data_IF_470092244770
#
_entry.id   IF_470092244770
#
_cell.length_a   1.000
_cell.length_b   1.000
_cell.length_c   1.000
_cell.angle_alpha   90.00
_cell.angle_beta   90.00
_cell.angle_gamma   90.00
#
_symmetry.space_group_name_H-M   'P 1'
#
loop_
_entity.id
_entity.type
_entity.pdbx_description
1 polymer ?
#
# COMPACT_ATOMS: atom_id res chain seq x y z
N UNK A 1 -14.69 -11.71 1.47
CA UNK A 1 -13.84 -12.46 2.67
C UNK A 1 -12.53 -12.97 1.92
N UNK A 2 -11.06 -12.13 2.96
CA UNK A 2 -9.79 -13.09 1.81
C UNK A 2 -9.90 -14.45 2.20
N UNK A 3 -9.39 -15.54 1.62
CA UNK A 3 -9.31 -17.00 1.80
C UNK A 3 -8.36 -17.66 2.13
N UNK A 4 -7.77 -18.31 2.59
CA UNK A 4 -6.17 -19.15 2.38
C UNK A 4 -5.39 -18.25 2.27
N UNK A 5 -4.74 -17.68 2.86
CA UNK A 5 -3.82 -16.57 2.95
C UNK A 5 -2.87 -16.81 3.78
N UNK A 6 -1.59 -16.19 3.30
CA UNK A 6 -0.42 -15.59 4.40
C UNK A 6 -1.05 -14.49 4.67
N UNK A 7 -0.53 -14.20 6.13
CA UNK A 7 -0.81 -12.88 6.61
C UNK A 7 0.28 -12.42 7.39
N UNK A 8 0.94 -11.30 7.34
CA UNK A 8 2.19 -10.62 8.22
C UNK A 8 1.60 -9.44 9.44
N UNK A 9 0.78 -10.20 10.47
CA UNK A 9 -0.21 -8.77 11.41
C UNK A 9 1.42 -8.40 12.27
N UNK A 10 2.26 -9.01 12.40
CA UNK A 10 3.69 -8.63 13.33
C UNK A 10 4.73 -8.32 12.48
N UNK A 11 5.94 -7.63 12.27
CA UNK A 11 6.98 -7.78 11.51
C UNK A 11 8.18 -9.20 11.61
N UNK A 12 8.02 -9.83 10.85
CA UNK A 12 8.69 -10.88 10.39
C UNK A 12 7.67 -12.18 11.22
N UNK A 13 5.99 -11.91 11.36
CA UNK A 13 5.51 -13.11 11.50
C UNK A 13 4.19 -12.98 10.73
N UNK A 14 4.63 -14.21 9.77
CA UNK A 14 4.07 -15.09 8.79
C UNK A 14 3.04 -16.12 8.95
N UNK A 15 1.95 -15.85 9.01
CA UNK A 15 0.49 -16.68 9.53
C UNK A 15 0.32 -17.33 8.43
N UNK A 16 0.36 -18.53 7.74
CA UNK A 16 -0.15 -19.15 6.60
C UNK A 16 -1.96 -19.69 6.95
N UNK A 17 -1.94 -20.15 5.86
CA UNK A 17 -3.71 -20.63 5.95
C UNK A 17 -4.89 -19.85 6.99
N UNK A 18 -5.03 -18.69 6.88
CA UNK A 18 -5.70 -17.77 7.29
C UNK A 18 -6.88 -17.09 6.43
N UNK A 19 -8.24 -16.82 7.10
CA UNK A 19 -9.38 -16.18 6.71
C UNK A 19 -9.18 -15.09 7.08
N UNK A 20 -9.64 -13.75 6.53
CA UNK A 20 -9.49 -12.43 6.45
C UNK A 20 -11.13 -11.98 6.49
N UNK A 21 -11.93 -11.73 7.40
CA UNK A 21 -13.82 -11.24 7.27
C UNK A 21 -13.51 -9.65 7.15
N UNK A 22 -13.85 -9.20 6.77
CA UNK A 22 -14.04 -7.14 6.30
C UNK A 22 -15.51 -7.83 5.92
N UNK A 23 -15.96 -6.32 6.95
CA UNK A 23 -17.55 -5.80 6.72
C UNK A 23 -16.97 -4.14 7.69
N UNK A 24 -18.06 -3.50 6.80
CA UNK A 24 -18.14 -1.97 6.86
C UNK A 24 -16.57 -1.28 6.71
N UNK A 25 -15.92 -1.64 6.13
CA UNK A 25 -14.49 -1.43 5.79
C UNK A 25 -13.63 -1.32 7.10
N UNK A 26 -13.78 -2.69 7.61
CA UNK A 26 -13.46 -3.09 8.59
C UNK A 26 -12.54 -4.32 8.70
N UNK A 27 -11.97 -4.56 8.99
CA UNK A 27 -11.20 -6.19 9.70
C UNK A 27 -12.07 -6.57 10.67
N UNK A 28 -13.51 -7.83 10.40
CA UNK A 28 -14.18 -8.16 11.65
C UNK A 28 -13.61 -8.93 12.28
N UNK A 29 -12.53 -9.72 11.38
CA UNK A 29 -11.95 -10.84 12.41
C UNK A 29 -10.79 -11.77 11.03
N UNK A 30 -9.61 -12.55 12.16
CA UNK A 30 -8.92 -12.81 11.26
C UNK A 30 -8.63 -14.26 12.03
N UNK A 31 -8.53 -15.46 11.30
CA UNK A 31 -8.72 -16.62 12.18
C UNK A 31 -8.33 -17.83 10.63
N UNK A 32 -7.72 -18.99 11.55
CA UNK A 32 -7.53 -20.14 10.40
C UNK A 32 -8.46 -20.65 9.58
N UNK A 33 -7.99 -21.32 8.59
CA UNK A 33 -8.48 -21.11 7.01
C UNK A 33 -9.71 -22.30 7.77
N UNK A 34 -11.19 -22.11 7.18
CA UNK A 34 -12.41 -22.50 7.14
C UNK A 34 -12.78 -22.41 8.73
N UNK A 35 -12.66 -21.86 9.37
CA UNK A 35 -12.95 -21.47 10.77
C UNK A 35 -14.03 -20.67 10.62
N UNK A 36 -13.80 -19.46 9.91
CA UNK A 36 -15.04 -18.30 9.60
C UNK A 36 -16.64 -19.27 8.67
N UNK A 37 -17.12 -19.35 9.61
CA UNK A 37 -18.65 -19.98 9.82
C UNK A 37 -19.62 -18.95 8.57
N UNK A 38 -19.33 -17.80 8.29
CA UNK A 38 -20.34 -16.56 7.75
C UNK A 38 -20.12 -16.50 6.56
N UNK A 39 -21.29 -16.45 5.39
CA UNK A 39 -21.05 -16.41 4.51
C UNK A 39 -21.10 -14.86 3.96
N UNK A 40 -19.96 -15.01 2.92
CA UNK A 40 -19.34 -13.51 2.51
C UNK A 40 -20.07 -12.91 1.02
N UNK A 41 -20.60 -11.93 0.77
CA UNK A 41 -21.01 -11.27 0.11
C UNK A 41 -19.84 -11.58 -1.84
N UNK A 42 -19.04 -11.35 -1.13
CA UNK A 42 -17.38 -11.54 -1.94
C UNK A 42 -16.54 -12.35 -1.71
N UNK A 43 -16.47 -13.14 -2.27
CA UNK A 43 -14.77 -14.12 -1.72
C UNK A 43 -13.21 -13.80 -2.95
N UNK A 44 -12.23 -13.67 -2.19
CA UNK A 44 -10.80 -13.75 -2.95
C UNK A 44 -10.39 -14.86 -2.70
N UNK A 45 -9.73 -15.60 -3.45
CA UNK A 45 -8.79 -17.02 -3.36
C UNK A 45 -7.25 -15.89 -3.13
N UNK A 46 -6.74 -16.12 -1.96
CA UNK A 46 -5.62 -15.73 -0.83
C UNK A 46 -3.99 -16.52 -1.32
N UNK A 47 -4.73 -18.00 -1.92
CA UNK A 47 -3.60 -18.77 -1.89
C UNK A 47 -2.30 -18.39 -2.33
N UNK A 48 -1.26 -18.64 -2.35
CA UNK A 48 0.42 -17.82 -2.35
C UNK A 48 -0.15 -16.23 -2.38
N UNK A 49 -0.54 -15.95 -1.70
CA UNK A 49 0.12 -14.23 -1.76
C UNK A 49 -0.29 -14.22 -0.56
N UNK A 50 0.11 -12.81 0.18
CA UNK A 50 0.24 -12.34 1.13
C UNK A 50 -0.29 -11.08 1.72
N UNK A 51 -1.36 -11.02 2.76
CA UNK A 51 -1.87 -10.19 2.84
C UNK A 51 -0.82 -9.45 3.72
N UNK A 52 -0.63 -8.12 4.02
CA UNK A 52 0.12 -7.57 5.64
C UNK A 52 -1.18 -5.89 4.98
N UNK A 53 -0.62 -5.34 6.53
CA UNK A 53 -0.81 -3.88 6.31
C UNK A 53 -0.54 -2.96 5.20
N UNK A 54 -0.92 -2.06 4.80
CA UNK A 54 -0.88 -1.23 3.89
C UNK A 54 0.50 -0.47 4.48
N UNK A 55 1.70 0.13 3.00
CA UNK A 55 3.04 0.72 3.48
C UNK A 55 2.58 2.47 3.74
N UNK A 56 2.83 2.74 5.57
CA UNK A 56 2.36 4.10 5.10
C UNK A 56 3.86 5.12 5.16
N UNK A 57 3.76 6.10 3.97
CA UNK A 57 4.17 6.81 3.62
C UNK A 57 4.18 8.53 4.17
N UNK A 58 5.37 8.26 5.22
CA UNK A 58 4.89 9.84 6.36
C UNK A 58 5.67 10.83 5.29
N UNK A 59 6.54 11.30 4.64
CA UNK A 59 6.89 12.25 3.94
C UNK A 59 6.81 11.55 2.07
N UNK A 60 6.54 12.60 1.35
CA UNK A 60 6.37 12.71 0.03
C UNK A 60 6.07 13.91 -0.23
N UNK A 61 6.88 14.69 -1.80
CA UNK A 61 6.59 15.55 -2.31
C UNK A 61 5.69 15.31 -3.59
N UNK A 62 4.17 15.29 -3.39
CA UNK A 62 3.59 14.37 -5.00
C UNK A 62 3.53 15.61 -6.02
N UNK A 63 3.85 16.78 -6.03
CA UNK A 63 4.39 17.55 -7.32
C UNK A 63 5.73 16.96 -8.05
N UNK A 64 6.60 17.02 -6.97
CA UNK A 64 7.84 16.53 -7.46
C UNK A 64 8.16 15.18 -8.08
N UNK A 65 7.31 13.77 -8.14
CA UNK A 65 6.57 13.35 -8.96
C UNK A 65 6.45 12.92 -10.21
N UNK A 66 6.48 14.33 -11.10
CA UNK A 66 6.36 14.57 -12.21
C UNK A 66 8.17 14.57 -12.44
N UNK A 67 8.91 14.65 -11.95
CA UNK A 67 10.53 14.33 -11.97
C UNK A 67 11.04 13.41 -11.99
N UNK A 68 10.37 12.41 -11.36
CA UNK A 68 11.17 11.10 -10.87
C UNK A 68 12.08 10.47 -12.30
N UNK A 69 13.03 10.80 -11.99
CA UNK A 69 14.18 10.00 -12.65
C UNK A 69 14.66 11.04 -13.30
N UNK A 70 14.56 12.25 -13.21
CA UNK A 70 14.73 13.18 -14.67
C UNK A 70 16.21 14.28 -13.98
N UNK A 71 15.86 14.01 -12.66
CA UNK A 71 16.91 15.19 -12.41
C UNK A 71 18.12 14.35 -11.60
N UNK A 72 18.39 13.07 -11.31
CA UNK A 72 19.06 12.78 -10.45
C UNK A 72 20.79 12.80 -11.04
N UNK A 73 21.33 13.31 -12.21
CA UNK A 73 22.23 13.38 -12.74
C UNK A 73 22.80 14.81 -12.49
N UNK A 74 21.60 15.86 -12.34
CA UNK A 74 21.76 17.38 -12.54
C UNK A 74 23.03 17.85 -11.40
N UNK A 75 24.20 18.94 -11.92
CA UNK A 75 25.03 18.92 -11.32
C UNK A 75 24.68 20.34 -10.47
N UNK A 76 25.24 20.55 -9.52
CA UNK A 76 24.83 21.77 -8.30
C UNK A 76 23.32 21.42 -7.64
N UNK A 77 23.22 22.76 -7.02
CA UNK A 77 22.23 23.22 -6.21
C UNK A 77 20.75 22.69 -6.77
N UNK A 78 20.29 21.68 -7.68
CA UNK A 78 19.09 20.58 -7.65
C UNK A 78 17.99 21.47 -7.91
N UNK A 79 17.84 21.58 -5.86
CA UNK A 79 16.60 22.18 -5.53
C UNK A 79 16.05 23.60 -5.87
N UNK A 80 17.05 24.37 -6.03
CA UNK A 80 16.94 25.76 -6.35
C UNK A 80 17.14 25.91 -8.17
N UNK A 81 17.67 25.19 -8.71
CA UNK A 81 17.27 25.16 -10.29
C UNK A 81 16.60 24.59 -10.88
N UNK A 82 15.75 23.76 -10.00
CA UNK A 82 14.64 22.66 -10.71
C UNK A 82 13.79 22.22 -10.30
N UNK A 83 14.03 22.19 -8.93
CA UNK A 83 12.90 21.70 -7.87
C UNK A 83 11.91 23.24 -7.38
N UNK A 84 12.18 23.95 -7.11
CA UNK A 84 11.38 24.94 -6.63
C UNK A 84 11.02 25.50 -7.56
N UNK A 85 11.66 26.09 -8.78
CA UNK A 85 10.77 26.59 -10.03
C UNK A 85 10.14 25.87 -10.81
N UNK A 86 10.12 24.58 -10.87
CA UNK A 86 9.22 23.61 -11.07
C UNK A 86 7.62 23.50 -10.27
N UNK A 87 8.12 23.18 -9.30
CA UNK A 87 6.92 23.40 -7.87
C UNK A 87 6.15 24.98 -7.87
N UNK A 88 6.73 25.93 -8.61
CA UNK A 88 6.60 27.15 -8.17
C UNK A 88 5.27 27.73 -9.69
N UNK A 89 5.80 26.78 -10.42
CA UNK A 89 4.66 27.08 -11.92
C UNK A 89 3.79 25.79 -11.95
N UNK A 90 3.60 25.30 -11.01
CA UNK A 90 2.56 23.86 -11.07
C UNK A 90 0.82 24.68 -11.44
N UNK A 91 0.41 23.96 -12.09
CA UNK A 91 -1.17 24.10 -12.08
C UNK A 91 -1.83 23.03 -11.26
N UNK A 92 -3.43 23.27 -11.32
CA UNK A 92 -4.11 21.89 -11.26
C UNK A 92 -3.66 21.26 -11.60
N UNK A 93 -3.60 21.20 -13.12
CA UNK A 93 -3.26 20.02 -13.77
C UNK A 93 -1.96 19.59 -14.39
N UNK A 94 -1.29 20.27 -14.11
CA UNK A 94 0.37 20.01 -14.70
C UNK A 94 1.22 20.81 -13.61
#
# INVERSE_FOLDING_TARGET
MIQDTLTLTAPGEIKPHQDILIRDDKIAQVSDHGTITVQADETIDGTHRLFMPGLIDSHLHTGQQLLRGRVLDTKGIIWQKVMLPFEANMTTET
#
